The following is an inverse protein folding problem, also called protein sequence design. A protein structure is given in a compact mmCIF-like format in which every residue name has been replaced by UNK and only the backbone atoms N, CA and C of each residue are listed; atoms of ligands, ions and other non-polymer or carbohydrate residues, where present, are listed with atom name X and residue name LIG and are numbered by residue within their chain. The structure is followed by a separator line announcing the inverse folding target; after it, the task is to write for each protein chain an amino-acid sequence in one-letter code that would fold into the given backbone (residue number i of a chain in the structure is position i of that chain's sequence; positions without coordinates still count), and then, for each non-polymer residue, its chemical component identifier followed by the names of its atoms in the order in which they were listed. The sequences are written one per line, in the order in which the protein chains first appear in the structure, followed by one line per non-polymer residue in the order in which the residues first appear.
data_IF_204816260107
#
_entry.id   IF_204816260107
#
_cell.length_a   1.000
_cell.length_b   1.000
_cell.length_c   1.000
_cell.angle_alpha   90.00
_cell.angle_beta   90.00
_cell.angle_gamma   90.00
#
_symmetry.space_group_name_H-M   'P 1'
#
loop_
_entity.id
_entity.type
_entity.pdbx_description
1 polymer ?
#
# COMPACT_ATOMS: atom_id res chain seq x y z
N UNK A 1 -15.08 7.97 14.39
CA UNK A 1 -14.19 8.14 13.36
C UNK A 1 -15.35 8.83 12.57
N UNK A 2 -14.49 9.73 11.62
CA UNK A 2 -15.45 10.39 10.61
C UNK A 2 -15.76 9.40 9.20
N UNK A 3 -17.06 8.37 9.48
CA UNK A 3 -16.77 7.61 8.50
C UNK A 3 -16.75 8.15 6.58
N UNK A 4 -17.46 9.36 6.45
CA UNK A 4 -16.88 9.93 5.42
C UNK A 4 -15.65 10.32 4.52
N UNK A 5 -14.87 10.51 5.97
CA UNK A 5 -13.79 10.96 5.23
C UNK A 5 -12.83 9.67 5.47
N UNK A 6 -13.02 8.47 6.18
CA UNK A 6 -12.63 7.00 6.12
C UNK A 6 -12.78 7.10 4.93
N UNK A 7 -14.55 6.49 4.39
CA UNK A 7 -13.97 5.69 2.69
C UNK A 7 -13.80 7.02 1.31
N UNK A 8 -13.57 7.81 2.01
CA UNK A 8 -13.23 8.89 1.19
C UNK A 8 -11.31 8.56 0.51
N UNK A 9 -10.76 8.47 2.19
CA UNK A 9 -9.67 7.97 2.41
C UNK A 9 -9.20 6.50 1.95
N UNK A 10 -10.06 5.38 2.10
CA UNK A 10 -10.32 4.61 1.84
C UNK A 10 -9.63 4.63 0.29
N UNK A 11 -11.00 5.21 -0.43
CA UNK A 11 -10.81 4.94 -1.53
C UNK A 11 -9.56 5.66 -2.59
N UNK A 12 -9.16 6.80 -2.00
CA UNK A 12 -8.02 6.82 -2.83
C UNK A 12 -6.76 6.46 -2.61
N UNK A 13 -6.81 5.39 -1.20
CA UNK A 13 -5.64 4.60 -1.07
C UNK A 13 -5.77 3.45 -1.85
N UNK A 14 -7.08 2.95 -2.14
CA UNK A 14 -7.25 1.73 -3.23
C UNK A 14 -6.93 1.71 -4.93
N UNK A 15 -7.51 3.24 -5.06
CA UNK A 15 -6.91 3.67 -6.43
C UNK A 15 -5.62 3.98 -6.44
N UNK A 16 -4.86 4.66 -5.25
CA UNK A 16 -3.33 4.64 -5.60
C UNK A 16 -2.84 2.91 -5.45
N UNK A 17 -3.10 2.18 -4.52
CA UNK A 17 -2.54 0.92 -4.41
C UNK A 17 -2.37 0.16 -5.54
N UNK A 18 -3.67 0.25 -6.15
CA UNK A 18 -3.85 -0.67 -7.49
C UNK A 18 -3.19 0.12 -8.79
N UNK A 19 -2.96 1.18 -9.00
CA UNK A 19 -2.49 1.93 -9.95
C UNK A 19 -0.93 2.08 -9.91
N UNK A 20 -0.57 1.97 -8.59
CA UNK A 20 0.98 1.78 -8.39
C UNK A 20 1.16 0.11 -8.39
N UNK A 21 0.54 -0.50 -7.88
CA UNK A 21 1.09 -1.79 -8.00
C UNK A 21 0.72 -2.32 -9.77
N UNK A 22 -0.36 -1.92 -10.43
CA UNK A 22 0.22 -2.31 -11.95
C UNK A 22 1.50 -1.55 -12.56
N UNK A 23 1.92 -0.27 -11.98
CA UNK A 23 2.53 0.45 -12.16
C UNK A 23 4.28 -0.32 -12.30
N UNK A 24 4.19 -0.56 -11.26
CA UNK A 24 5.17 -1.17 -10.56
C UNK A 24 5.36 -2.62 -11.15
N UNK A 25 4.75 -3.45 -10.47
CA UNK A 25 4.56 -4.86 -10.62
C UNK A 25 4.09 -5.29 -12.20
N UNK A 26 3.53 -4.68 -12.63
CA UNK A 26 3.24 -5.11 -14.14
C UNK A 26 4.12 -4.57 -14.83
N UNK A 27 4.77 -2.96 -15.17
CA UNK A 27 5.46 -2.86 -15.95
C UNK A 27 6.43 -2.69 -15.98
N UNK A 28 7.19 -1.80 -14.39
CA UNK A 28 8.84 -1.56 -14.22
C UNK A 28 9.45 -2.76 -14.22
N UNK A 29 8.62 -3.93 -12.79
CA UNK A 29 9.41 -5.11 -12.93
C UNK A 29 8.63 -6.66 -14.13
N UNK A 30 8.38 -6.08 -15.06
CA UNK A 30 8.11 -7.19 -15.90
C UNK A 30 9.34 -8.20 -16.57
N UNK A 31 10.36 -7.33 -16.91
CA UNK A 31 11.62 -7.71 -17.12
C UNK A 31 12.12 -8.55 -15.82
N UNK A 32 11.94 -8.26 -14.47
CA UNK A 32 12.33 -9.60 -13.66
C UNK A 32 11.38 -10.33 -13.66
N UNK A 33 10.39 -10.24 -13.90
CA UNK A 33 9.13 -11.51 -13.34
C UNK A 33 9.44 -12.13 -14.51
N UNK A 34 9.38 -12.16 -15.60
CA UNK A 34 9.56 -12.74 -16.92
C UNK A 34 11.01 -13.99 -16.75
N UNK A 35 11.98 -13.67 -16.17
CA UNK A 35 13.07 -14.30 -15.24
C UNK A 35 12.56 -15.80 -14.98
N UNK A 36 10.94 -15.60 -14.62
CA UNK A 36 11.11 -16.57 -13.12
C UNK A 36 8.92 -17.29 -14.14
N UNK A 37 8.97 -17.51 -14.82
CA UNK A 37 7.64 -17.37 -15.86
C UNK A 37 6.76 -18.59 -14.66
N UNK A 38 7.38 -19.44 -14.00
CA UNK A 38 6.62 -21.01 -13.39
C UNK A 38 5.84 -20.22 -12.57
N UNK A 39 6.32 -19.39 -11.97
CA UNK A 39 6.06 -18.61 -10.79
C UNK A 39 4.17 -18.06 -10.70
N UNK A 40 4.28 -17.22 -11.68
CA UNK A 40 3.24 -16.76 -12.14
C UNK A 40 2.36 -17.47 -13.02
N UNK A 41 0.78 -16.74 -12.73
CA UNK A 41 -0.31 -17.25 -13.71
C UNK A 41 0.01 -16.53 -15.04
N UNK A 42 -0.11 -17.11 -16.18
CA UNK A 42 0.10 -17.05 -16.95
C UNK A 42 -1.43 -15.85 -17.35
N UNK A 43 -2.32 -16.04 -17.19
CA UNK A 43 -3.38 -14.70 -17.20
C UNK A 43 -3.66 -14.76 -15.22
N UNK A 44 -3.98 -13.18 -15.22
CA UNK A 44 -4.01 -12.76 -13.38
C UNK A 44 -5.14 -13.26 -13.59
N UNK A 45 -5.86 -13.52 -12.33
CA UNK A 45 -7.38 -13.59 -11.81
C UNK A 45 -7.91 -11.84 -11.39
N UNK A 46 -8.43 -11.29 -11.98
CA UNK A 46 -8.51 -10.24 -11.74
C UNK A 46 -9.82 -10.12 -10.67
N UNK A 47 -10.66 -10.63 -10.47
CA UNK A 47 -11.87 -10.61 -9.13
C UNK A 47 -10.96 -10.61 -7.98
N UNK A 48 -9.74 -11.89 -7.57
CA UNK A 48 -9.15 -11.53 -6.69
C UNK A 48 -8.01 -10.88 -6.30
N UNK A 49 -7.36 -10.41 -7.63
CA UNK A 49 -6.91 -9.45 -7.58
C UNK A 49 -7.27 -8.34 -7.16
N UNK A 50 -8.33 -7.33 -7.48
CA UNK A 50 -9.46 -6.50 -7.06
C UNK A 50 -9.45 -6.58 -5.17
N UNK A 51 -9.79 -7.57 -5.29
CA UNK A 51 -9.90 -8.17 -3.79
C UNK A 51 -9.39 -7.89 -2.64
N UNK A 52 -8.04 -8.55 -3.25
CA UNK A 52 -6.77 -8.61 -2.53
C UNK A 52 -6.12 -6.52 -2.33
N UNK A 53 -6.70 -6.14 -3.36
CA UNK A 53 -6.10 -4.81 -3.28
C UNK A 53 -7.01 -4.12 -2.53
N UNK A 54 -8.70 -4.11 -2.32
CA UNK A 54 -9.48 -3.55 -1.40
C UNK A 54 -9.29 -4.16 -0.15
N UNK A 55 -9.28 -5.29 0.56
CA UNK A 55 -8.90 -5.99 1.44
C UNK A 55 -7.44 -5.10 2.24
N UNK A 56 -6.45 -4.59 1.29
CA UNK A 56 -5.32 -4.18 1.59
C UNK A 56 -5.58 -2.41 2.10
N UNK A 57 -6.22 -2.06 1.14
CA UNK A 57 -6.49 -0.69 1.11
C UNK A 57 -7.53 -0.11 2.11
N UNK A 58 -8.42 -1.35 2.64
CA UNK A 58 -9.30 -0.78 3.74
C UNK A 58 -9.06 -1.11 5.23
N UNK A 59 -7.82 -2.20 5.33
CA UNK A 59 -7.27 -2.62 7.16
C UNK A 59 -6.35 -1.51 7.45
N UNK A 60 -5.07 -1.26 5.76
CA UNK A 60 -3.95 0.11 5.80
C UNK A 60 -4.63 1.31 6.61
N UNK A 61 -6.10 2.04 5.50
CA UNK A 61 -6.57 2.44 6.30
C UNK A 61 -6.79 3.24 7.27
N UNK A 62 -7.39 1.72 7.89
CA UNK A 62 -7.90 2.01 9.22
C UNK A 62 -6.54 1.66 10.29
N UNK A 63 -5.61 1.18 10.24
CA UNK A 63 -4.92 1.17 11.10
C UNK A 63 -3.80 2.63 10.86
N UNK A 64 -4.07 3.32 9.73
CA UNK A 64 -3.42 5.10 9.64
C UNK A 64 -4.13 6.16 10.93
N UNK A 65 -5.66 5.42 10.00
CA UNK A 65 -6.96 6.33 11.07
C UNK A 65 -6.46 6.12 12.89
N UNK A 66 -6.51 4.66 12.89
CA UNK A 66 -6.70 4.29 14.23
C UNK A 66 -5.35 4.75 15.25
N UNK A 67 -4.51 4.59 14.67
CA UNK A 67 -3.32 4.63 15.50
C UNK A 67 -2.23 6.01 15.49
N UNK A 68 -2.68 6.86 14.04
CA UNK A 68 -2.48 8.42 13.74
C UNK A 68 -4.27 9.05 13.98
N UNK A 69 -4.45 9.31 15.24
CA UNK A 69 -5.34 10.04 14.90
C UNK A 69 -5.71 11.45 15.20
N UNK A 70 -4.55 12.29 15.47
CA UNK A 70 -4.19 13.36 14.91
C UNK A 70 -4.40 13.80 13.36
N UNK A 71 -4.08 12.54 12.79
CA UNK A 71 -3.62 12.72 10.76
C UNK A 71 -2.68 13.04 10.76
N UNK A 72 -2.45 13.57 9.50
CA UNK A 72 -1.28 14.31 8.95
C UNK A 72 -0.31 13.07 8.38
N UNK A 73 0.43 13.88 6.70
CA UNK A 73 0.71 13.43 6.14
C UNK A 73 2.14 12.41 6.71
N UNK A 74 2.29 13.20 7.33
CA UNK A 74 4.32 12.88 7.63
C UNK A 74 3.89 11.60 8.57
N UNK A 75 3.29 11.65 9.35
CA UNK A 75 2.74 10.37 10.55
C UNK A 75 2.32 9.47 9.83
N UNK A 76 1.47 9.23 8.96
CA UNK A 76 0.58 8.12 8.25
C UNK A 76 1.37 7.77 7.20
N UNK A 77 2.81 8.77 6.34
CA UNK A 77 3.54 8.03 5.58
C UNK A 77 4.48 7.29 6.73
N UNK A 78 5.30 7.72 8.09
CA UNK A 78 5.61 6.85 8.45
C UNK A 78 5.24 5.64 8.39
N UNK A 79 4.17 5.60 9.30
CA UNK A 79 3.11 4.58 9.76
C UNK A 79 3.26 3.44 8.28
N UNK A 80 2.85 3.63 6.38
CA UNK A 80 3.03 3.91 5.87
C UNK A 80 4.40 2.84 5.21
N UNK A 81 5.64 3.48 5.33
CA UNK A 81 7.22 2.39 5.87
C UNK A 81 6.93 1.75 6.69
N UNK A 82 6.63 1.69 7.69
CA UNK A 82 6.36 0.51 9.20
C UNK A 82 5.40 -0.82 7.79
N UNK A 83 4.96 -0.75 7.61
CA UNK A 83 3.64 -1.53 6.98
C UNK A 83 4.74 -1.76 5.54
N UNK A 84 4.91 -1.37 4.93
CA UNK A 84 6.13 -1.79 3.50
C UNK A 84 7.33 -2.49 4.55
N UNK A 85 7.69 -2.54 5.44
CA UNK A 85 9.01 -3.26 5.96
C UNK A 85 8.52 -4.51 6.18
N UNK A 86 7.34 -4.68 7.10
CA UNK A 86 6.51 -5.27 7.89
C UNK A 86 6.35 -6.29 6.35
N UNK A 87 6.00 -6.11 5.21
CA UNK A 87 5.82 -7.09 3.44
C UNK A 87 7.62 -7.18 3.22
N UNK A 88 8.38 -6.87 4.08
CA UNK A 88 9.41 -7.42 3.61
C UNK A 88 9.90 -8.20 4.33
N UNK A 89 9.01 -8.85 5.51
CA UNK A 89 9.49 -10.40 5.83
C UNK A 89 8.49 -11.09 4.76
N UNK A 90 7.38 -11.55 4.36
CA UNK A 90 6.69 -12.34 3.77
C UNK A 90 7.79 -12.37 2.37
N UNK A 91 8.03 -11.00 1.82
CA UNK A 91 8.97 -11.25 0.75
C UNK A 91 10.59 -12.44 0.51
N UNK A 92 10.86 -12.12 1.97
CA UNK A 92 11.94 -12.70 1.80
C UNK A 92 11.70 -14.03 2.17
N UNK A 93 10.48 -14.61 2.76
CA UNK A 93 10.28 -15.90 3.18
C UNK A 93 9.99 -16.38 1.75
N UNK A 94 8.81 -15.64 0.94
CA UNK A 94 9.00 -16.28 -0.94
C UNK A 94 10.22 -16.35 -1.21
N UNK A 95 10.92 -15.30 -0.72
CA UNK A 95 12.24 -15.76 -1.81
C UNK A 95 13.50 -17.00 -1.17
N UNK A 96 12.74 -17.63 -0.28
CA UNK A 96 13.57 -18.74 0.86
C UNK A 96 12.83 -20.08 -0.06
N UNK A 97 11.50 -20.12 -0.53
CA UNK A 97 11.11 -20.86 -0.76
C UNK A 97 10.14 -21.08 -2.64
N UNK A 98 10.60 -20.30 -2.86
CA UNK A 98 9.89 -19.82 -4.79
C UNK A 98 11.56 -19.40 -5.35
N UNK A 99 11.45 -19.38 -6.28
CA UNK A 99 12.97 -19.85 -7.38
C UNK A 99 12.66 -17.80 -7.67
N UNK A 100 12.74 -17.58 -6.87
CA UNK A 100 12.90 -15.73 -6.83
C UNK A 100 13.79 -15.18 -7.14
N UNK A 101 14.49 -14.34 -8.09
CA UNK A 101 15.64 -13.46 -7.99
C UNK A 101 15.86 -12.56 -7.41
N UNK A 102 17.40 -12.13 -6.99
CA UNK A 102 17.41 -11.20 -6.11
C UNK A 102 16.84 -10.21 -6.39
N UNK A 103 17.05 -10.06 -7.86
CA UNK A 103 16.46 -8.41 -8.56
C UNK A 103 14.95 -8.24 -8.11
N UNK A 104 14.22 -9.34 -7.90
CA UNK A 104 12.38 -9.41 -7.92
C UNK A 104 12.50 -9.44 -6.06
N UNK A 105 13.57 -9.92 -5.40
CA UNK A 105 13.21 -9.73 -3.85
C UNK A 105 13.54 -8.34 -3.29
N UNK A 106 14.54 -7.69 -4.06
CA UNK A 106 14.71 -6.10 -3.94
C UNK A 106 13.90 -5.19 -4.51
N UNK A 107 13.40 -5.46 -6.02
CA UNK A 107 12.12 -4.64 -6.52
C UNK A 107 10.55 -4.93 -5.81
N UNK A 108 10.68 -6.03 -4.94
CA UNK A 108 9.40 -5.68 -4.04
C UNK A 108 9.63 -5.58 -2.82
N UNK A 109 10.76 -5.72 -2.43
CA UNK A 109 10.82 -4.25 -0.76
C UNK A 109 10.66 -2.99 -1.06
N UNK A 110 11.39 -2.56 -2.11
CA UNK A 110 11.68 -1.32 -2.40
C UNK A 110 10.07 -0.46 -2.47
N UNK A 111 9.01 -0.92 -4.21
CA UNK A 111 8.32 -1.33 -4.32
C UNK A 111 7.18 -1.17 -3.19
N UNK A 112 7.16 -2.18 -2.17
CA UNK A 112 6.26 -2.09 -0.75
C UNK A 112 6.49 -0.38 -0.13
N UNK A 113 7.50 -0.43 0.01
CA UNK A 113 8.31 0.54 1.36
C UNK A 113 7.37 1.99 0.47
N UNK A 114 7.84 2.37 -1.03
CA UNK A 114 7.52 3.17 -1.90
C UNK A 114 6.08 3.55 -1.97
N UNK A 115 5.20 2.31 -2.10
CA UNK A 115 3.75 2.01 -2.37
C UNK A 115 2.89 2.28 -1.15
N UNK A 116 3.39 2.24 0.20
CA UNK A 116 2.55 2.33 1.69
C UNK A 116 2.89 3.57 2.31
N UNK A 117 4.22 3.87 1.85
CA UNK A 117 4.44 5.26 2.54
C UNK A 117 3.65 6.36 1.52
N UNK A 118 3.38 6.21 0.38
CA UNK A 118 2.88 7.50 -0.49
C UNK A 118 1.26 7.29 0.08
N UNK A 119 1.03 5.85 0.00
CA UNK A 119 -1.17 5.33 0.28
C UNK A 119 -1.32 6.34 2.02
N UNK A 120 -0.25 6.00 2.57
CA UNK A 120 -0.45 6.53 4.03
C UNK A 120 -0.10 8.06 3.77
N UNK A 121 0.69 8.59 3.63
CA UNK A 121 0.12 10.20 3.06
C UNK A 121 -0.96 10.49 2.16
N UNK A 122 -1.47 10.16 1.00
CA UNK A 122 -2.40 10.28 0.73
C UNK A 122 -3.55 9.96 2.19
N UNK A 123 -3.81 8.93 2.83
CA UNK A 123 -4.76 8.46 4.19
C UNK A 123 -4.63 9.99 4.92
N UNK A 124 -3.06 10.26 5.24
CA UNK A 124 -2.81 11.61 6.10
C UNK A 124 -3.79 12.48 5.62
N UNK A 125 -3.59 13.24 4.14
CA UNK A 125 -3.95 14.22 3.96
C UNK A 125 -5.42 14.17 3.48
N UNK A 126 -6.22 13.47 3.43
CA UNK A 126 -7.45 13.04 3.55
C UNK A 126 -8.22 13.49 5.13
N UNK A 127 -7.66 12.19 5.72
CA UNK A 127 -8.29 12.22 6.95
C UNK A 127 -7.68 13.17 8.00
N UNK A 128 -7.48 14.30 7.70
CA UNK A 128 -7.18 15.99 8.37
C UNK A 128 -8.31 15.86 9.42
N UNK A 129 -8.13 15.87 10.99
CA UNK A 129 -8.69 16.73 11.67
C UNK A 129 -9.75 18.00 11.24
N UNK A 130 -11.29 18.44 10.87
CA UNK A 130 -11.30 19.88 10.83
C UNK A 130 -11.03 20.52 11.95
N UNK A 131 -9.85 21.77 11.53
CA UNK A 131 -9.44 22.83 12.29
C UNK A 131 -10.29 23.02 13.62
N UNK A 132 -10.06 23.03 15.16
CA UNK A 132 -11.23 23.53 15.96
C UNK A 132 -11.08 25.11 15.25
N UNK A 133 -12.43 25.38 14.86
CA UNK A 133 -12.80 26.83 14.52
C UNK A 133 -12.54 27.47 15.75
N UNK A 134 -11.91 28.36 15.43
CA UNK A 134 -11.55 29.57 16.59
C UNK A 134 -12.69 30.27 17.49
N UNK A 135 -13.00 29.86 18.77
CA UNK A 135 -13.89 30.23 18.83
C UNK A 135 -12.99 31.90 19.40
N UNK A 136 -12.98 33.68 18.60
CA UNK A 136 -13.16 34.27 19.10
C UNK A 136 -13.62 34.44 20.49
N UNK A 137 -13.33 34.37 21.70
CA UNK A 137 -13.53 35.73 22.72
C UNK A 137 -12.65 36.54 23.20
#
# INVERSE_FOLDING_TARGET
MNWNKFFTAFIGAFIFLFVFGFLWYGTLMRGAHEEVPALFRTKPDFPWLILGHIVMAFFFTMLCIRFVPAGGVFATATLGILVGLVYAGPHLISFAVEPLTTKILGGWIVGAVIQFAIAGGIVGAIYKPSSPASSRH
#
